data_IF_340166828668
#
_entry.id   IF_340166828668
#
_cell.length_a   1.000
_cell.length_b   1.000
_cell.length_c   1.000
_cell.angle_alpha   90.00
_cell.angle_beta   90.00
_cell.angle_gamma   90.00
#
_symmetry.space_group_name_H-M   'P 1'
#
loop_
_entity.id
_entity.type
_entity.pdbx_description
1 polymer ?
#
# COMPACT_ATOMS: atom_id res chain seq x y z
N UNK A 1 -21.13 -5.80 16.42
CA UNK A 1 -21.56 -4.51 16.07
C UNK A 1 -21.03 -4.18 14.79
N UNK A 2 -21.91 -3.36 13.93
CA UNK A 2 -21.64 -2.94 12.36
C UNK A 2 -21.16 -2.50 12.30
N UNK A 3 -19.57 -2.84 11.43
CA UNK A 3 -18.73 -1.82 10.90
C UNK A 3 -19.42 -0.48 10.35
N UNK A 4 -18.66 0.70 11.37
CA UNK A 4 -19.12 1.84 10.80
C UNK A 4 -18.48 2.18 9.38
N UNK A 5 -19.49 2.59 8.51
CA UNK A 5 -19.07 2.83 7.22
C UNK A 5 -17.48 3.85 6.69
N UNK A 6 -16.27 3.24 6.46
CA UNK A 6 -15.42 3.69 6.90
C UNK A 6 -15.21 4.58 5.44
N UNK A 7 -14.65 5.81 5.59
CA UNK A 7 -14.71 6.41 4.32
C UNK A 7 -12.99 6.02 3.70
N UNK A 8 -12.68 6.03 2.28
CA UNK A 8 -11.66 5.99 1.65
C UNK A 8 -11.25 7.50 2.21
N UNK A 9 -9.84 6.74 1.75
CA UNK A 9 -9.16 8.67 2.50
C UNK A 9 -8.31 9.53 1.23
N UNK A 10 -8.69 8.77 -0.26
CA UNK A 10 -7.98 8.88 -1.57
C UNK A 10 -8.44 10.81 -1.44
N UNK A 11 -9.38 11.06 -0.85
CA UNK A 11 -9.22 12.37 -1.31
C UNK A 11 -8.84 13.16 -0.75
N UNK A 12 -8.16 12.44 0.65
CA UNK A 12 -7.22 13.50 1.24
C UNK A 12 -5.80 12.99 1.36
N UNK A 13 -5.38 12.49 0.05
CA UNK A 13 -4.14 12.36 -0.32
C UNK A 13 -3.28 13.68 -1.18
N UNK A 14 -1.84 13.75 -0.65
CA UNK A 14 -1.42 14.50 -1.30
C UNK A 14 -0.83 14.03 -2.31
N UNK A 15 -1.60 13.90 -3.92
CA UNK A 15 -0.74 12.89 -5.04
C UNK A 15 0.37 13.55 -5.18
N UNK A 16 1.12 14.29 -5.54
CA UNK A 16 2.04 15.41 -5.74
C UNK A 16 3.61 14.93 -4.72
N UNK A 17 3.19 14.11 -4.00
CA UNK A 17 3.87 13.76 -2.69
C UNK A 17 4.00 12.45 -2.52
N UNK A 18 3.19 11.62 -3.22
CA UNK A 18 3.56 10.10 -3.19
C UNK A 18 4.91 9.61 -4.31
N UNK A 19 5.55 8.79 -3.19
CA UNK A 19 6.72 8.25 -3.59
C UNK A 19 6.26 6.93 -3.86
N UNK A 20 7.18 5.71 -4.81
CA UNK A 20 7.31 4.21 -4.42
C UNK A 20 9.17 4.31 -5.52
N UNK A 21 9.42 3.61 -4.16
CA UNK A 21 10.75 3.13 -4.58
C UNK A 21 10.54 1.98 -4.74
N UNK A 22 11.93 1.55 -6.16
CA UNK A 22 11.75 0.51 -6.86
C UNK A 22 10.69 -0.62 -7.64
N UNK A 23 10.10 0.87 -8.14
CA UNK A 23 8.90 0.79 -9.22
C UNK A 23 9.56 0.09 -10.59
N UNK A 24 8.90 -0.87 -10.89
CA UNK A 24 8.92 -1.01 -12.57
C UNK A 24 8.89 -0.34 -13.49
N UNK A 25 7.56 0.94 -13.28
CA UNK A 25 7.21 1.92 -14.04
C UNK A 25 6.87 3.03 -13.49
N UNK A 26 7.53 4.16 -13.50
CA UNK A 26 7.02 5.24 -12.80
C UNK A 26 5.72 6.00 -12.69
N UNK A 27 5.21 6.63 -11.97
CA UNK A 27 4.19 6.62 -11.51
C UNK A 27 3.31 5.00 -11.59
N UNK A 28 3.54 4.09 -11.68
CA UNK A 28 2.60 2.81 -11.24
C UNK A 28 1.70 3.27 -9.91
N UNK A 29 2.87 3.56 -9.15
CA UNK A 29 1.87 3.40 -7.86
C UNK A 29 0.26 4.16 -8.08
N UNK A 30 0.21 5.10 -9.07
CA UNK A 30 -1.61 5.34 -9.56
C UNK A 30 -2.03 4.01 -9.32
N UNK A 31 -1.88 3.14 -10.21
CA UNK A 31 -2.14 1.61 -10.06
C UNK A 31 -2.83 1.30 -8.76
N UNK A 32 -2.26 1.15 -7.31
CA UNK A 32 -3.06 0.77 -6.36
C UNK A 32 -3.52 1.78 -5.90
N UNK A 33 -3.30 3.19 -5.78
CA UNK A 33 -3.83 4.07 -4.62
C UNK A 33 -5.02 4.55 -5.70
N UNK A 34 -5.18 4.76 -6.64
CA UNK A 34 -6.05 5.89 -7.31
C UNK A 34 -7.27 5.09 -7.86
N UNK A 35 -8.43 5.48 -7.37
CA UNK A 35 -9.83 5.23 -8.35
C UNK A 35 -9.91 5.50 -10.05
N UNK A 36 -10.50 4.15 -10.36
CA UNK A 36 -10.48 3.93 -11.84
C UNK A 36 -8.82 3.01 -11.97
N UNK A 37 -7.63 3.76 -12.29
CA UNK A 37 -6.71 2.91 -12.16
C UNK A 37 -6.51 1.25 -11.55
N UNK A 38 -6.76 1.64 -10.14
CA UNK A 38 -6.77 0.89 -9.18
C UNK A 38 -7.70 -0.72 -9.25
N UNK A 39 -8.71 -0.08 -9.75
CA UNK A 39 -9.62 -0.73 -9.83
C UNK A 39 -9.55 -2.28 -11.67
N UNK A 40 -8.65 -1.40 -12.29
CA UNK A 40 -8.43 -2.30 -13.44
C UNK A 40 -7.69 -3.57 -13.27
N UNK A 41 -8.11 -4.58 -13.50
CA UNK A 41 -7.07 -5.98 -13.33
C UNK A 41 -5.53 -5.86 -14.12
N UNK A 42 -6.02 -5.13 -15.34
CA UNK A 42 -4.39 -4.96 -16.06
C UNK A 42 -3.53 -4.18 -15.38
N UNK A 43 -3.96 -3.15 -14.92
CA UNK A 43 -3.15 -2.03 -14.14
C UNK A 43 -2.80 -2.56 -12.90
N UNK A 44 -1.48 -2.52 -12.54
CA UNK A 44 -0.59 -3.02 -10.93
C UNK A 44 -0.01 -2.18 -10.71
N UNK A 45 0.68 -2.16 -9.49
CA UNK A 45 2.31 -1.82 -9.03
C UNK A 45 3.16 -2.67 -8.92
N UNK A 46 4.39 -2.87 -9.94
CA UNK A 46 4.99 -4.63 -9.88
C UNK A 46 6.53 -3.71 -9.82
N UNK A 47 7.46 -4.57 -8.61
CA UNK A 47 8.87 -4.08 -8.63
C UNK A 47 9.56 -4.17 -9.21
N UNK A 48 10.78 -3.78 -9.66
CA UNK A 48 11.66 -4.11 -10.23
C UNK A 48 12.68 -4.60 -10.64
N UNK A 49 13.71 -4.76 -9.49
CA UNK A 49 14.52 -5.54 -9.06
C UNK A 49 14.66 -6.57 -8.39
N UNK A 50 13.91 -6.47 -6.99
CA UNK A 50 13.71 -7.50 -6.18
C UNK A 50 12.34 -7.58 -5.81
N UNK A 51 11.58 -8.16 -4.61
CA UNK A 51 10.14 -8.17 -4.39
C UNK A 51 9.60 -7.10 -3.15
N UNK A 52 10.76 -6.26 -2.98
CA UNK A 52 10.45 -5.16 -2.02
C UNK A 52 9.98 -3.78 -2.42
N UNK A 53 8.88 -3.14 -2.26
CA UNK A 53 8.21 -1.82 -2.32
C UNK A 53 8.29 -1.04 -1.30
N UNK A 54 9.03 -0.01 -1.10
CA UNK A 54 8.33 0.98 -0.16
C UNK A 54 7.45 2.06 -1.25
N UNK A 55 6.21 2.93 -0.60
CA UNK A 55 5.23 2.91 -1.01
C UNK A 55 4.58 4.29 -0.22
N UNK A 56 5.17 5.53 -0.14
CA UNK A 56 4.77 6.29 0.63
C UNK A 56 3.71 7.39 0.42
N UNK A 57 3.14 7.31 1.54
CA UNK A 57 1.65 8.43 1.16
C UNK A 57 1.44 9.52 2.15
N UNK A 58 1.59 10.69 1.65
CA UNK A 58 1.10 11.73 2.24
C UNK A 58 0.05 12.30 2.51
N UNK A 59 -0.84 12.72 3.16
CA UNK A 59 -2.01 13.03 3.78
C UNK A 59 -1.83 14.67 2.96
N UNK A 60 -2.59 15.45 2.59
CA UNK A 60 -2.93 17.00 2.69
C UNK A 60 -3.44 17.24 4.03
N UNK A 61 -4.04 16.75 4.51
CA UNK A 61 -5.55 17.56 5.71
C UNK A 61 -4.89 16.28 6.82
N UNK A 62 -5.29 16.45 8.36
CA UNK A 62 -5.02 15.57 9.25
C UNK A 62 -6.48 14.59 9.27
N UNK A 63 -5.88 13.59 8.79
CA UNK A 63 -6.58 11.93 9.42
C UNK A 63 -6.10 11.48 10.39
N UNK A 64 -6.93 10.23 10.52
CA UNK A 64 -6.47 8.93 11.24
C UNK A 64 -6.88 7.94 10.28
N UNK A 65 -5.73 6.98 10.04
CA UNK A 65 -6.27 5.90 9.06
C UNK A 65 -6.78 4.46 9.93
N UNK A 66 -7.47 4.04 9.75
CA UNK A 66 -8.09 3.20 10.46
C UNK A 66 -8.07 1.74 10.24
N UNK A 67 -7.75 1.37 8.43
CA UNK A 67 -7.59 0.36 7.92
C UNK A 67 -6.84 0.69 7.10
N UNK A 68 -6.33 -0.42 5.78
CA UNK A 68 -5.53 -0.12 5.02
C UNK A 68 -6.32 -1.42 3.91
N UNK A 69 -6.33 -1.29 2.84
CA UNK A 69 -7.13 -2.62 1.97
C UNK A 69 -5.82 -2.89 0.90
N UNK A 70 -5.04 -4.39 0.92
CA UNK A 70 -4.06 -4.69 0.51
C UNK A 70 -4.36 -5.51 -0.30
N UNK A 71 -4.34 -5.33 -1.93
CA UNK A 71 -4.55 -6.64 -2.82
C UNK A 71 -3.62 -6.92 -3.98
N UNK A 72 -3.31 -8.31 -4.18
CA UNK A 72 -2.40 -8.38 -5.42
C UNK A 72 -3.43 -8.81 -6.65
N UNK A 73 -2.34 -9.04 -7.37
CA UNK A 73 -2.97 -9.40 -8.93
C UNK A 73 -3.78 -10.61 -8.85
N UNK A 74 -4.05 -11.27 -7.99
CA UNK A 74 -4.22 -12.88 -7.31
C UNK A 74 -6.19 -12.80 -7.26
N UNK A 75 -7.12 -12.12 -7.58
CA UNK A 75 -8.40 -11.69 -7.94
C UNK A 75 -8.65 -12.59 -9.25
N UNK A 76 -7.64 -12.19 -10.74
CA UNK A 76 -8.09 -12.92 -11.71
C UNK A 76 -7.22 -13.95 -12.68
N UNK A 77 -6.19 -14.44 -11.83
CA UNK A 77 -5.16 -14.62 -12.41
C UNK A 77 -5.18 -16.46 -11.79
N UNK A 78 -5.19 -17.22 -12.59
CA UNK A 78 -4.66 -18.64 -12.31
C UNK A 78 -3.51 -18.58 -11.04
N UNK A 79 -3.85 -19.39 -10.02
CA UNK A 79 -2.77 -18.99 -8.47
C UNK A 79 -1.65 -19.39 -8.55
N UNK A 80 -1.14 -19.71 -9.49
CA UNK A 80 0.43 -19.66 -9.82
C UNK A 80 1.08 -18.97 -10.25
N UNK A 81 0.56 -17.72 -10.75
CA UNK A 81 1.31 -16.91 -10.97
C UNK A 81 1.23 -15.45 -10.30
N UNK A 82 0.31 -15.39 -9.23
CA UNK A 82 -0.28 -14.70 -7.87
C UNK A 82 0.76 -13.76 -7.26
N UNK A 83 1.18 -12.70 -7.61
CA UNK A 83 1.96 -12.14 -6.86
C UNK A 83 1.02 -10.87 -5.97
N UNK A 84 1.03 -11.00 -5.07
CA UNK A 84 0.99 -9.83 -3.65
C UNK A 84 1.62 -9.89 -3.20
N UNK A 85 2.15 -8.85 -1.80
CA UNK A 85 2.85 -8.79 -1.23
C UNK A 85 2.27 -9.52 0.07
N UNK A 86 3.36 -10.59 0.48
CA UNK A 86 2.96 -11.60 2.03
C UNK A 86 3.53 -10.47 3.14
N UNK A 87 4.01 -9.21 3.26
CA UNK A 87 4.31 -8.53 4.48
C UNK A 87 4.03 -7.47 4.09
N UNK A 88 3.63 -6.49 4.86
CA UNK A 88 3.29 -5.47 4.49
C UNK A 88 3.96 -4.84 6.19
N UNK A 89 4.83 -3.67 6.35
CA UNK A 89 5.33 -3.22 7.55
C UNK A 89 4.91 -1.35 7.18
N UNK A 90 3.53 -1.09 8.13
CA UNK A 90 2.79 0.16 7.82
C UNK A 90 4.45 0.97 9.27
N UNK A 91 4.85 1.89 8.91
CA UNK A 91 5.35 3.17 9.10
C UNK A 91 4.02 4.39 9.32
N UNK A 92 4.08 5.34 10.46
CA UNK A 92 3.45 6.26 10.47
C UNK A 92 4.40 8.05 10.66
N UNK A 93 4.13 8.78 10.06
CA UNK A 93 5.07 9.86 10.47
C UNK A 93 6.44 10.15 10.48
N UNK A 94 6.72 8.98 9.27
CA UNK A 94 8.19 8.63 8.60
C UNK A 94 8.18 9.11 7.36
N UNK A 95 8.81 10.69 7.49
CA UNK A 95 8.77 11.39 6.04
C UNK A 95 10.06 10.89 5.25
N UNK A 96 11.22 10.13 5.73
CA UNK A 96 12.03 9.52 5.02
C UNK A 96 12.26 8.07 5.24
N UNK A 97 11.89 7.26 4.27
CA UNK A 97 12.05 5.53 4.23
C UNK A 97 13.20 5.11 3.11
N UNK A 98 14.10 4.38 3.53
CA UNK A 98 14.75 3.81 2.62
C UNK A 98 15.20 2.32 2.79
N UNK A 99 15.51 1.43 1.88
CA UNK A 99 15.72 0.20 1.68
C UNK A 99 16.65 -0.44 3.09
N UNK A 100 18.19 0.88 3.33
CA UNK A 100 18.76 0.86 4.03
C UNK A 100 18.18 0.95 5.44
N UNK A 101 17.33 2.18 5.39
CA UNK A 101 17.29 2.42 7.11
C UNK A 101 15.75 2.05 7.79
N UNK A 102 15.00 1.19 6.90
CA UNK A 102 13.57 0.26 7.06
C UNK A 102 13.81 -0.60 7.83
N UNK A 103 14.78 -1.18 7.76
CA UNK A 103 15.29 -2.69 8.47
C UNK A 103 15.92 -2.35 9.95
N UNK A 104 15.74 -0.92 10.12
CA UNK A 104 16.51 -0.47 11.41
C UNK A 104 15.07 0.21 12.04
N UNK A 105 13.99 0.67 11.59
CA UNK A 105 13.06 1.12 12.16
C UNK A 105 11.90 0.10 13.24
N UNK A 106 11.21 0.59 13.58
CA UNK A 106 10.38 -0.42 14.24
C UNK A 106 8.87 0.21 13.60
N UNK A 107 8.50 -0.81 12.76
CA UNK A 107 7.39 -0.34 12.07
C UNK A 107 6.34 -0.12 13.53
N UNK A 108 4.93 0.53 12.97
CA UNK A 108 3.94 0.76 13.79
C UNK A 108 2.99 -0.53 13.58
N UNK A 109 3.04 -1.24 13.04
CA UNK A 109 2.37 -2.50 12.62
C UNK A 109 3.05 -3.60 11.59
N UNK A 110 3.04 -3.90 11.93
CA UNK A 110 3.68 -5.57 10.53
C UNK A 110 1.79 -6.54 10.27
N UNK A 111 1.53 -6.48 9.02
CA UNK A 111 0.63 -7.51 9.00
C UNK A 111 1.60 -8.22 7.89
N UNK A 112 0.46 -10.07 8.01
CA UNK A 112 1.10 -10.67 7.37
C UNK A 112 -0.47 -10.85 6.31
N UNK A 113 -0.26 -11.16 5.15
CA UNK A 113 -1.02 -11.39 3.57
C UNK A 113 -1.55 -12.47 3.73
N UNK A 114 -2.69 -12.97 3.32
CA UNK A 114 -2.58 -13.92 2.42
C UNK A 114 -3.87 -14.16 1.52
N UNK A 115 -3.13 -13.65 0.39
CA UNK A 115 -4.45 -12.86 -1.07
C UNK A 115 -5.02 -11.78 -0.54
N UNK A 116 -6.03 -11.25 -0.64
CA UNK A 116 -6.93 -10.06 -1.21
C UNK A 116 -7.15 -9.95 0.51
N UNK A 117 -6.40 -9.13 1.11
CA UNK A 117 -6.50 -9.13 2.67
C UNK A 117 -6.77 -7.76 3.26
N UNK A 118 -7.95 -7.33 4.23
CA UNK A 118 -8.18 -6.11 4.87
C UNK A 118 -7.34 -6.00 5.78
N UNK A 119 -5.90 -5.60 6.22
CA UNK A 119 -5.77 -4.89 7.04
C UNK A 119 -5.73 -3.70 8.39
N UNK A 120 -6.49 -4.27 9.22
CA UNK A 120 -7.03 -3.14 9.99
C UNK A 120 -5.75 -2.74 11.23
N UNK A 121 -5.96 -0.93 10.75
CA UNK A 121 -4.94 -0.16 11.70
C UNK A 121 -4.77 0.08 12.80
N UNK A 122 -3.80 -0.42 13.83
CA UNK A 122 -3.91 -0.15 15.31
C UNK A 122 -2.70 0.83 15.34
N UNK A 123 -2.86 1.95 14.88
CA UNK A 123 -1.85 3.01 14.91
C UNK A 123 -2.10 4.24 15.92
N UNK A 124 -2.13 3.84 17.36
CA UNK A 124 -2.26 4.20 18.86
C UNK A 124 -1.09 5.24 19.02
#
# INVERSE_FOLDING_TARGET
SPRRAMLDLIEHVDQRSVECLNALTDESWRNALWPGPRDQASLTLVSDDDEELILRVEFSSNVRPRAVKIAGASATHAREDASAPRVVKIFVNAPSLSFENVAKRRAAQVVELDGDDEGELDVT
#
